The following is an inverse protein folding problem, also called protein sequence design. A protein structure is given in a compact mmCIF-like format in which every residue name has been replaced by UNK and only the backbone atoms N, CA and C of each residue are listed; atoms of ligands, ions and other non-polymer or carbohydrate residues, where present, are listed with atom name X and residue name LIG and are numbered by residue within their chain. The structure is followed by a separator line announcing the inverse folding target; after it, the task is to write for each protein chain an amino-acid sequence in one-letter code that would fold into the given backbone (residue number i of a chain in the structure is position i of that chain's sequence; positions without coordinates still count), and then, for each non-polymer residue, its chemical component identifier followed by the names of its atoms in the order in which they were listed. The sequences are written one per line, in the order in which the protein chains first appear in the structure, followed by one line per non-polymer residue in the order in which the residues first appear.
data_IF_318642309565
#
_entry.id   IF_318642309565
#
_cell.length_a   1.000
_cell.length_b   1.000
_cell.length_c   1.000
_cell.angle_alpha   90.00
_cell.angle_beta   90.00
_cell.angle_gamma   90.00
#
_symmetry.space_group_name_H-M   'P 1'
#
loop_
_entity.id
_entity.type
_entity.pdbx_description
1 polymer ?
#
# COMPACT_ATOMS: atom_id res chain seq x y z
N UNK A 1 8.44 -32.11 20.74
CA UNK A 1 7.92 -31.96 19.80
C UNK A 1 6.51 -32.00 19.85
N UNK A 2 6.18 -30.68 20.06
CA UNK A 2 4.86 -30.21 20.65
C UNK A 2 4.23 -29.61 19.13
N UNK A 3 2.80 -30.28 19.21
CA UNK A 3 2.04 -30.47 17.88
C UNK A 3 1.37 -28.60 18.10
N UNK A 4 1.70 -28.21 17.57
CA UNK A 4 0.72 -26.51 17.45
C UNK A 4 0.31 -26.87 16.04
N UNK A 5 -0.70 -26.44 16.25
CA UNK A 5 -2.06 -26.16 14.39
C UNK A 5 -2.30 -27.38 13.92
N UNK A 6 -3.62 -27.62 14.80
CA UNK A 6 -4.86 -28.20 14.36
C UNK A 6 -6.04 -26.97 14.41
N UNK A 7 -5.64 -25.97 14.39
CA UNK A 7 -6.62 -24.79 14.33
C UNK A 7 -6.38 -24.18 13.11
N UNK A 8 -7.10 -24.19 12.45
CA UNK A 8 -7.04 -23.21 11.29
C UNK A 8 -7.67 -24.52 9.77
N UNK A 9 -7.69 -25.29 9.67
CA UNK A 9 -8.34 -25.94 7.87
C UNK A 9 -9.60 -26.43 8.61
N UNK A 10 -9.88 -25.19 7.27
CA UNK A 10 -11.67 -25.41 6.88
C UNK A 10 -11.70 -25.56 5.96
N UNK A 11 -12.86 -26.88 5.31
CA UNK A 11 -12.93 -27.32 4.30
C UNK A 11 -13.84 -25.89 3.80
N UNK A 12 -13.19 -25.82 2.01
CA UNK A 12 -14.32 -24.81 1.72
C UNK A 12 -14.63 -24.93 0.43
N UNK A 13 -15.63 -24.64 -0.58
CA UNK A 13 -16.33 -25.15 -2.00
C UNK A 13 -15.90 -24.25 -2.58
N UNK A 14 -15.11 -24.59 -3.81
CA UNK A 14 -14.80 -23.68 -4.68
C UNK A 14 -14.92 -24.53 -5.63
N UNK A 15 -15.54 -23.80 -7.16
CA UNK A 15 -16.18 -24.55 -8.71
C UNK A 15 -16.88 -25.87 -8.12
N UNK A 16 -17.83 -26.10 -7.00
CA UNK A 16 -17.96 -27.20 -6.73
C UNK A 16 -17.70 -28.33 -5.99
N UNK A 17 -15.90 -27.93 -5.77
CA UNK A 17 -15.23 -28.90 -5.05
C UNK A 17 -14.69 -28.63 -3.58
N UNK A 18 -14.67 -29.67 -2.57
CA UNK A 18 -14.10 -29.27 -1.52
C UNK A 18 -12.57 -29.53 -1.22
N UNK A 19 -12.31 -28.48 -0.44
CA UNK A 19 -10.49 -28.56 -0.42
C UNK A 19 -10.04 -27.86 0.88
N UNK A 20 -9.16 -27.98 1.34
CA UNK A 20 -8.45 -27.86 2.65
C UNK A 20 -8.16 -26.38 2.66
N UNK A 21 -8.42 -25.50 3.35
CA UNK A 21 -7.75 -24.32 2.88
C UNK A 21 -7.75 -23.21 4.15
N UNK A 22 -6.67 -22.96 4.33
CA UNK A 22 -6.20 -21.33 5.55
C UNK A 22 -6.55 -20.13 5.32
N UNK A 23 -7.37 -19.35 5.84
CA UNK A 23 -7.59 -17.87 5.76
C UNK A 23 -6.73 -16.83 5.35
N UNK A 24 -6.42 -15.99 4.40
CA UNK A 24 -5.65 -15.46 4.35
C UNK A 24 -5.91 -13.77 4.77
N UNK A 25 -5.51 -12.81 5.37
CA UNK A 25 -5.62 -11.71 5.60
C UNK A 25 -7.18 -10.92 6.24
N UNK A 26 -7.53 -12.32 7.04
CA UNK A 26 -8.73 -12.19 8.07
C UNK A 26 -10.12 -12.61 7.61
N UNK A 27 -9.19 -13.69 6.08
CA UNK A 27 -11.02 -14.44 5.39
C UNK A 27 -10.82 -13.47 4.01
N UNK A 28 -10.42 -12.64 3.25
CA UNK A 28 -9.92 -12.08 2.38
C UNK A 28 -9.53 -13.13 1.23
N UNK A 29 -8.82 -13.79 1.63
CA UNK A 29 -8.79 -14.76 0.54
C UNK A 29 -8.45 -16.21 1.02
N UNK A 30 -8.27 -17.33 0.47
CA UNK A 30 -8.07 -18.67 0.87
C UNK A 30 -7.05 -19.14 -0.06
N UNK A 31 -6.06 -19.70 0.96
CA UNK A 31 -4.77 -20.82 0.29
C UNK A 31 -5.83 -22.41 0.45
N UNK A 32 -5.72 -22.60 -0.60
CA UNK A 32 -6.64 -23.86 -0.49
C UNK A 32 -5.26 -24.95 -0.99
N UNK A 33 -5.43 -26.80 -0.58
CA UNK A 33 -4.43 -27.38 -1.15
C UNK A 33 -5.17 -28.33 -1.54
N UNK A 34 -4.14 -29.18 -2.58
CA UNK A 34 -4.32 -30.65 -2.92
C UNK A 34 -3.29 -31.31 -2.87
N UNK A 35 -3.77 -32.73 -2.86
CA UNK A 35 -2.79 -34.04 -3.36
C UNK A 35 -2.51 -34.12 -4.44
N UNK A 36 -2.95 -33.44 -5.46
CA UNK A 36 -2.79 -33.33 -6.85
C UNK A 36 -2.54 -32.31 -7.42
N UNK A 37 -1.68 -32.38 -9.00
CA UNK A 37 -1.69 -31.05 -9.56
C UNK A 37 -2.93 -30.88 -10.23
N UNK A 38 -3.64 -29.70 -10.23
CA UNK A 38 -4.56 -28.80 -10.41
C UNK A 38 -4.59 -28.09 -11.05
N UNK A 39 -5.75 -27.39 -12.06
CA UNK A 39 -5.63 -26.14 -13.05
C UNK A 39 -5.35 -24.80 -11.43
N UNK A 40 -4.29 -24.13 -11.65
CA UNK A 40 -3.77 -22.95 -11.29
C UNK A 40 -3.48 -23.12 -9.71
N UNK A 41 -3.36 -24.55 -9.55
CA UNK A 41 -2.66 -25.15 -7.97
C UNK A 41 -1.20 -24.53 -8.72
N UNK A 42 -0.43 -24.07 -7.91
CA UNK A 42 1.37 -24.08 -7.95
C UNK A 42 2.09 -25.33 -6.66
N UNK A 43 2.76 -25.69 -7.07
CA UNK A 43 3.93 -26.71 -6.42
C UNK A 43 4.75 -25.99 -5.13
N UNK A 44 4.02 -26.65 -3.94
CA UNK A 44 4.91 -25.79 -2.51
C UNK A 44 6.62 -26.10 -2.76
N UNK A 45 7.52 -25.56 -2.71
CA UNK A 45 8.33 -25.95 -2.27
C UNK A 45 9.23 -26.37 -1.32
N UNK A 46 8.52 -26.67 -0.52
CA UNK A 46 8.18 -26.38 0.91
C UNK A 46 7.88 -28.35 1.20
N UNK A 47 8.59 -29.45 1.88
CA UNK A 47 7.87 -30.28 2.34
C UNK A 47 6.98 -30.31 3.16
N UNK A 48 5.55 -31.01 2.27
CA UNK A 48 4.30 -30.61 2.61
C UNK A 48 3.45 -31.83 2.30
N UNK A 49 2.42 -32.21 3.02
CA UNK A 49 1.55 -33.35 3.38
C UNK A 49 0.60 -33.36 1.77
N UNK A 50 -0.02 -31.57 1.28
CA UNK A 50 -0.31 -31.66 0.15
C UNK A 50 0.38 -30.81 -0.44
N UNK A 51 0.98 -30.94 -1.44
CA UNK A 51 2.18 -30.30 -2.10
C UNK A 51 2.13 -29.59 -3.28
N UNK A 52 0.21 -29.07 -3.56
CA UNK A 52 0.23 -28.00 -4.15
C UNK A 52 -1.38 -27.08 -3.72
N UNK A 53 -1.25 -26.17 -4.23
CA UNK A 53 -1.96 -25.24 -3.50
C UNK A 53 -2.31 -24.05 -4.39
N UNK A 54 -3.20 -23.26 -4.26
CA UNK A 54 -3.78 -22.22 -5.17
C UNK A 54 -4.14 -21.03 -4.21
N UNK A 55 -4.37 -20.21 -4.16
CA UNK A 55 -4.66 -18.75 -4.06
C UNK A 55 -6.10 -18.38 -4.57
N UNK A 56 -7.26 -17.92 -3.80
CA UNK A 56 -8.58 -17.60 -4.27
C UNK A 56 -9.17 -16.12 -3.21
N UNK A 57 -9.60 -15.32 -3.88
CA UNK A 57 -10.09 -14.48 -3.49
C UNK A 57 -11.52 -15.23 -2.63
N UNK A 58 -11.90 -14.09 -1.62
CA UNK A 58 -13.33 -15.02 -0.66
C UNK A 58 -14.29 -15.44 -1.83
N UNK A 59 -14.67 -14.23 -2.83
CA UNK A 59 -15.85 -14.10 -3.43
C UNK A 59 -16.44 -15.27 -4.49
N UNK A 60 -14.94 -16.10 -4.40
CA UNK A 60 -15.00 -17.30 -5.19
C UNK A 60 -15.44 -18.78 -4.23
N UNK A 61 -15.21 -18.38 -2.75
CA UNK A 61 -15.09 -19.49 -2.02
C UNK A 61 -16.88 -19.61 -1.05
N UNK A 62 -17.48 -20.44 -1.11
CA UNK A 62 -18.52 -21.34 -0.94
C UNK A 62 -18.19 -22.12 0.69
N UNK A 63 -19.35 -21.74 1.66
CA UNK A 63 -19.17 -22.26 3.07
C UNK A 63 -18.12 -22.21 3.86
N UNK A 64 -17.49 -20.93 3.62
CA UNK A 64 -16.29 -20.19 5.07
C UNK A 64 -17.91 -19.77 5.82
N UNK A 65 -17.71 -20.06 6.89
CA UNK A 65 -17.94 -19.48 7.86
C UNK A 65 -18.14 -17.66 7.50
N UNK A 66 -19.02 -17.40 7.82
CA UNK A 66 -19.00 -15.66 8.15
C UNK A 66 -18.54 -15.44 8.95
N UNK A 67 -16.65 -15.30 9.34
CA UNK A 67 -16.80 -14.45 9.97
C UNK A 67 -16.96 -13.11 9.87
N UNK A 68 -17.20 -12.19 10.41
CA UNK A 68 -17.37 -10.93 10.98
C UNK A 68 -16.38 -9.98 9.44
N UNK A 69 -16.81 -9.71 8.73
CA UNK A 69 -16.19 -9.06 7.33
C UNK A 69 -15.48 -7.78 8.28
N UNK A 70 -14.15 -7.40 8.39
CA UNK A 70 -13.75 -6.10 9.00
C UNK A 70 -13.95 -5.14 7.69
N UNK A 71 -14.07 -5.81 6.40
CA UNK A 71 -13.71 -4.50 5.75
C UNK A 71 -14.85 -4.83 4.43
N UNK A 72 -15.10 -3.18 3.83
CA UNK A 72 -16.27 -3.23 2.57
C UNK A 72 -15.77 -4.17 1.67
N UNK A 73 -16.51 -5.00 1.53
CA UNK A 73 -16.77 -5.59 -0.26
C UNK A 73 -16.34 -5.05 -1.38
N UNK A 74 -16.35 -5.26 -2.11
CA UNK A 74 -16.43 -4.45 -3.84
C UNK A 74 -17.91 -5.28 -4.07
N UNK A 75 -18.40 -4.53 -4.14
CA UNK A 75 -19.73 -4.64 -4.81
C UNK A 75 -20.60 -3.42 -6.08
N UNK A 76 -20.99 -4.38 -7.27
CA UNK A 76 -22.13 -3.89 -7.94
C UNK A 76 -23.42 -3.99 -8.28
N UNK A 77 -23.87 -3.13 -8.43
CA UNK A 77 -25.51 -2.91 -8.46
C UNK A 77 -25.83 -3.84 -9.79
N UNK A 78 -25.81 -5.03 -10.19
CA UNK A 78 -25.81 -6.24 -11.14
C UNK A 78 -27.42 -6.02 -11.36
N UNK A 79 -27.41 -6.31 -12.83
CA UNK A 79 -28.68 -5.97 -13.27
C UNK A 79 -28.77 -6.75 -14.67
N UNK A 80 -29.77 -6.84 -15.32
CA UNK A 80 -29.93 -7.91 -17.13
C UNK A 80 -28.92 -6.61 -17.92
N UNK A 81 -29.31 -5.65 -17.73
CA UNK A 81 -28.15 -4.38 -18.61
C UNK A 81 -26.55 -4.36 -17.88
N UNK A 82 -26.32 -4.98 -16.63
CA UNK A 82 -25.14 -4.67 -15.85
C UNK A 82 -23.94 -5.82 -15.30
N UNK A 83 -23.79 -6.60 -16.28
CA UNK A 83 -22.82 -7.56 -15.74
C UNK A 83 -21.30 -7.45 -14.92
N UNK A 84 -21.14 -8.30 -14.23
CA UNK A 84 -19.14 -8.45 -13.54
C UNK A 84 -18.51 -8.21 -14.99
N UNK A 85 -18.67 -8.51 -16.29
CA UNK A 85 -17.90 -8.61 -17.14
C UNK A 85 -17.98 -7.18 -17.59
N UNK A 86 -19.35 -7.08 -17.67
CA UNK A 86 -19.82 -5.14 -18.01
C UNK A 86 -18.91 -4.03 -17.00
N UNK A 87 -18.92 -4.21 -15.71
CA UNK A 87 -18.41 -3.81 -14.74
C UNK A 87 -16.63 -2.82 -15.24
N UNK A 88 -16.04 -4.91 -15.22
CA UNK A 88 -14.94 -4.78 -15.64
C UNK A 88 -14.36 -3.96 -16.56
N UNK A 89 -15.13 -4.62 -17.83
CA UNK A 89 -14.75 -3.68 -19.00
C UNK A 89 -14.73 -2.02 -19.11
N UNK A 90 -15.74 -1.63 -18.24
CA UNK A 90 -16.09 -0.53 -18.20
C UNK A 90 -14.67 0.33 -17.34
N UNK A 91 -14.37 -0.47 -16.32
CA UNK A 91 -13.21 0.08 -15.28
C UNK A 91 -11.76 -0.22 -15.92
N UNK A 92 -11.78 -1.17 -16.99
CA UNK A 92 -10.39 -0.54 -17.55
C UNK A 92 -9.73 0.56 -18.74
N UNK A 93 -11.05 1.29 -18.62
CA UNK A 93 -11.19 2.48 -19.72
C UNK A 93 -11.50 3.88 -19.41
N UNK A 94 -10.69 4.77 -19.80
CA UNK A 94 -11.73 6.12 -19.13
C UNK A 94 -13.21 6.41 -19.59
N UNK A 95 -13.77 6.48 -18.84
CA UNK A 95 -15.34 6.57 -18.92
C UNK A 95 -15.40 7.97 -20.38
N UNK A 96 -16.49 7.43 -21.56
CA UNK A 96 -16.93 8.05 -22.26
C UNK A 96 -18.15 9.07 -22.49
N UNK A 97 -18.99 8.31 -21.06
CA UNK A 97 -19.55 9.51 -21.03
C UNK A 97 -19.93 9.22 -19.79
N UNK A 98 -21.35 10.45 -18.88
CA UNK A 98 -21.58 10.38 -17.35
C UNK A 98 -21.94 9.28 -16.97
N UNK A 99 -22.84 8.62 -17.44
CA UNK A 99 -23.42 7.31 -17.09
C UNK A 99 -22.70 5.56 -17.00
N UNK A 100 -21.51 5.80 -17.74
CA UNK A 100 -20.70 4.91 -17.40
C UNK A 100 -19.90 5.41 -16.48
N UNK A 101 -18.84 6.56 -16.13
CA UNK A 101 -18.40 7.01 -15.36
C UNK A 101 -19.32 7.05 -14.27
N UNK A 102 -20.53 7.50 -13.45
CA UNK A 102 -21.35 6.78 -12.43
C UNK A 102 -21.25 5.82 -12.12
N UNK A 103 -21.67 4.61 -12.66
CA UNK A 103 -21.87 3.64 -12.25
C UNK A 103 -20.06 2.95 -12.42
N UNK A 104 -19.60 3.45 -12.82
CA UNK A 104 -17.77 2.48 -12.14
C UNK A 104 -17.14 3.34 -11.18
N UNK A 105 -17.67 4.75 -10.95
CA UNK A 105 -17.53 5.51 -9.65
C UNK A 105 -18.48 4.73 -8.31
N UNK A 106 -20.04 4.32 -8.38
CA UNK A 106 -20.61 3.91 -7.62
C UNK A 106 -19.97 2.73 -7.45
N UNK A 107 -19.69 1.46 -7.79
CA UNK A 107 -19.18 0.35 -7.67
C UNK A 107 -17.48 0.38 -6.67
N UNK A 108 -16.65 2.12 -7.29
CA UNK A 108 -15.68 2.02 -6.50
C UNK A 108 -15.78 2.80 -5.42
N UNK A 109 -17.20 3.28 -4.71
CA UNK A 109 -17.36 4.23 -3.46
C UNK A 109 -17.71 2.83 -2.31
N UNK A 110 -18.01 1.46 -3.06
CA UNK A 110 -18.14 0.54 -1.98
C UNK A 110 -16.51 0.32 -1.63
N UNK A 111 -15.79 0.48 -2.19
CA UNK A 111 -14.41 0.08 -1.31
C UNK A 111 -13.72 1.03 -0.71
N UNK A 112 -14.00 0.94 0.70
CA UNK A 112 -14.01 2.56 1.75
C UNK A 112 -12.31 2.00 2.28
N UNK A 113 -11.60 3.08 2.93
CA UNK A 113 -10.71 3.23 3.85
C UNK A 113 -10.83 3.08 4.80
N UNK A 114 -10.45 2.63 6.40
CA UNK A 114 -11.01 3.21 7.22
C UNK A 114 -9.89 3.35 8.24
N UNK A 115 -9.60 3.76 9.44
CA UNK A 115 -9.00 3.50 10.31
C UNK A 115 -9.14 2.70 10.57
N UNK A 116 -7.36 1.93 10.80
CA UNK A 116 -6.80 0.52 11.01
C UNK A 116 -7.12 -0.29 9.56
N UNK A 117 -7.47 0.04 8.67
CA UNK A 117 -7.79 -0.91 6.88
C UNK A 117 -6.41 -0.92 6.63
N UNK A 118 -6.01 -2.56 6.22
CA UNK A 118 -4.90 -2.98 6.34
C UNK A 118 -4.30 -2.79 4.60
N UNK A 119 -3.35 -1.47 4.15
CA UNK A 119 -3.36 -1.40 3.40
C UNK A 119 -1.57 -2.15 2.42
N UNK A 120 -0.94 -1.54 1.33
CA UNK A 120 -0.27 -2.78 1.07
C UNK A 120 0.38 -1.76 -0.30
N UNK A 121 1.53 -1.48 -0.26
CA UNK A 121 2.35 -0.61 -1.28
C UNK A 121 3.19 -1.81 -1.92
N UNK A 122 3.08 -1.64 -3.51
CA UNK A 122 4.14 -2.84 -3.97
C UNK A 122 5.53 -1.58 -3.66
N UNK A 123 6.48 -2.72 -3.91
CA UNK A 123 7.73 -2.09 -4.14
C UNK A 123 8.81 -2.53 -4.70
N UNK A 124 9.56 -1.86 -5.28
CA UNK A 124 11.13 -2.51 -6.01
C UNK A 124 11.79 -2.32 -4.85
N UNK A 125 13.26 -3.43 -5.06
CA UNK A 125 14.24 -3.73 -4.35
C UNK A 125 14.57 -1.90 -3.53
N UNK A 126 15.02 -1.51 -4.20
CA UNK A 126 15.47 -0.14 -4.20
C UNK A 126 14.60 0.95 -3.37
N UNK A 127 12.87 0.50 -3.63
CA UNK A 127 11.98 1.25 -2.80
C UNK A 127 12.20 0.98 -0.95
N UNK A 128 12.18 -0.93 -0.87
CA UNK A 128 12.84 -1.02 0.36
C UNK A 128 13.40 -0.43 0.88
N UNK A 129 14.59 0.01 0.34
CA UNK A 129 16.24 0.84 0.87
C UNK A 129 15.77 1.70 0.99
N UNK A 130 14.76 2.54 0.42
CA UNK A 130 14.65 3.90 0.45
C UNK A 130 13.64 3.85 1.91
N UNK A 131 12.87 3.11 2.07
CA UNK A 131 11.83 2.81 3.25
C UNK A 131 12.73 2.25 4.54
N UNK A 132 13.98 1.54 4.70
CA UNK A 132 14.63 1.30 5.37
C UNK A 132 15.72 2.06 5.86
N UNK A 133 15.77 3.19 5.36
CA UNK A 133 16.84 4.67 5.32
C UNK A 133 15.51 5.52 5.66
N UNK A 134 14.23 5.59 5.99
CA UNK A 134 13.16 6.58 6.62
C UNK A 134 12.39 7.36 5.81
N UNK A 135 12.71 6.85 4.68
CA UNK A 135 11.48 7.15 3.32
C UNK A 135 10.15 7.19 4.06
N UNK A 136 9.04 7.77 3.51
CA UNK A 136 7.65 7.64 4.03
C UNK A 136 7.36 6.92 3.02
N UNK A 137 5.91 6.39 3.08
CA UNK A 137 5.30 5.65 1.89
C UNK A 137 4.41 6.93 1.36
N UNK A 138 4.04 7.03 0.22
CA UNK A 138 3.69 7.85 -1.03
C UNK A 138 3.09 7.25 -2.24
N UNK A 139 1.75 8.03 -2.78
CA UNK A 139 1.44 7.48 -4.31
C UNK A 139 0.50 6.19 -4.33
N UNK A 140 0.68 5.35 -4.98
CA UNK A 140 -0.54 4.42 -5.71
C UNK A 140 -0.22 3.67 -4.05
N UNK A 141 -1.44 3.27 -3.81
CA UNK A 141 -1.55 1.54 -2.93
C UNK A 141 -2.81 1.22 -2.89
N UNK A 142 -3.00 0.08 -2.24
CA UNK A 142 -4.00 -1.17 -2.47
C UNK A 142 -4.60 -1.46 -0.80
N UNK A 143 -5.74 -1.28 -0.77
CA UNK A 143 -6.52 -2.31 0.26
C UNK A 143 -5.70 -3.87 0.46
N UNK A 144 -4.85 -4.16 1.45
CA UNK A 144 -4.67 -5.75 1.30
C UNK A 144 -5.84 -6.36 1.12
N UNK A 145 -7.14 -6.33 1.84
CA UNK A 145 -8.52 -7.37 1.39
C UNK A 145 -8.82 -7.25 -0.16
N UNK A 146 -8.54 -6.14 -1.02
CA UNK A 146 -8.69 -6.46 -2.46
C UNK A 146 -7.51 -6.74 -3.34
N UNK A 147 -6.73 -7.67 -2.32
CA UNK A 147 -5.28 -7.87 -3.49
C UNK A 147 -4.48 -9.81 -2.75
N UNK A 148 -5.32 -10.03 -1.49
CA UNK A 148 -5.13 -11.08 -0.66
C UNK A 148 -4.90 -12.05 -1.38
N UNK A 149 -5.59 -12.53 -2.18
CA UNK A 149 -5.27 -13.68 -3.35
C UNK A 149 -3.97 -13.38 -4.17
N UNK A 150 -3.31 -12.68 -4.38
CA UNK A 150 -2.41 -12.10 -5.20
C UNK A 150 -0.92 -12.43 -4.27
N UNK A 151 -0.33 -13.65 -4.74
CA UNK A 151 0.52 -14.17 -3.87
C UNK A 151 1.87 -14.20 -4.50
N UNK A 152 1.86 -14.53 -5.74
CA UNK A 152 2.87 -14.60 -6.55
C UNK A 152 3.62 -13.70 -7.16
N UNK A 153 4.90 -13.80 -7.50
CA UNK A 153 5.35 -12.21 -8.02
C UNK A 153 4.60 -12.06 -9.00
N UNK A 154 4.58 -12.66 -10.24
CA UNK A 154 3.81 -12.64 -11.47
C UNK A 154 2.37 -11.97 -11.27
N UNK A 155 1.79 -12.60 -10.18
CA UNK A 155 0.21 -11.80 -9.97
C UNK A 155 0.01 -10.56 -9.38
N UNK A 156 1.37 -10.48 -8.60
CA UNK A 156 1.71 -8.81 -8.51
C UNK A 156 2.07 -8.10 -8.88
N UNK A 157 2.78 -8.40 -10.06
CA UNK A 157 3.27 -7.15 -11.49
C UNK A 157 2.03 -6.65 -11.63
N UNK A 158 0.79 -7.43 -11.70
CA UNK A 158 -0.36 -5.97 -11.96
C UNK A 158 -0.81 -5.14 -11.07
N UNK A 159 0.04 -4.90 -10.20
CA UNK A 159 -0.48 -3.68 -9.03
C UNK A 159 0.68 -2.61 -9.36
N UNK A 160 1.47 -3.04 -10.58
CA UNK A 160 3.16 -1.91 -11.21
C UNK A 160 4.20 -1.67 -10.04
N UNK A 161 4.44 -3.43 -9.67
CA UNK A 161 5.53 -3.59 -9.34
C UNK A 161 6.36 -3.81 -10.58
N UNK A 162 8.43 -4.06 -9.89
CA UNK A 162 8.80 -4.01 -11.38
C UNK A 162 8.59 -5.90 -11.65
N UNK A 163 8.70 -5.91 -13.44
CA UNK A 163 8.08 -7.66 -13.39
C UNK A 163 9.68 -8.55 -12.92
N UNK A 164 9.50 -9.12 -11.65
CA UNK A 164 10.51 -9.80 -11.47
C UNK A 164 9.83 -11.49 -11.49
N UNK A 165 10.53 -12.23 -12.00
CA UNK A 165 9.79 -13.98 -11.68
C UNK A 165 10.41 -14.40 -10.33
N UNK A 166 11.29 -13.64 -9.56
CA UNK A 166 12.08 -14.46 -8.38
C UNK A 166 11.06 -13.77 -7.04
N UNK A 167 11.14 -12.73 -6.75
CA UNK A 167 10.36 -11.57 -5.53
C UNK A 167 9.70 -10.92 -6.18
N UNK A 168 8.91 -10.49 -5.07
CA UNK A 168 7.89 -9.24 -5.17
C UNK A 168 7.86 -8.52 -3.58
N UNK A 169 8.59 -7.06 -3.49
CA UNK A 169 8.22 -6.49 -2.03
C UNK A 169 7.30 -5.93 -1.85
N UNK A 170 6.13 -5.72 -0.61
CA UNK A 170 5.32 -4.55 -0.53
C UNK A 170 5.60 -4.25 0.73
N UNK A 171 5.21 -2.77 1.26
CA UNK A 171 5.15 -2.20 2.58
C UNK A 171 3.13 -3.11 2.69
N UNK A 172 3.44 -3.51 4.35
CA UNK A 172 2.05 -3.54 4.63
C UNK A 172 1.94 -2.58 5.67
N UNK A 173 0.60 -2.13 5.86
CA UNK A 173 0.38 -0.94 7.30
C UNK A 173 -0.81 -0.71 7.71
N UNK A 174 -1.48 -0.14 8.25
CA UNK A 174 -2.54 0.18 8.92
C UNK A 174 -2.94 1.55 8.90
N UNK A 175 -3.56 1.79 7.84
CA UNK A 175 -4.47 3.48 7.25
C UNK A 175 -4.46 3.78 8.95
N UNK A 176 -4.41 4.75 9.13
CA UNK A 176 -4.16 5.73 10.28
C UNK A 176 -6.01 6.54 10.15
N UNK A 177 -5.95 7.10 8.89
CA UNK A 177 -7.69 7.88 8.65
C UNK A 177 -7.90 7.27 7.26
N UNK A 178 -9.04 7.49 7.19
CA UNK A 178 -9.61 7.07 5.33
C UNK A 178 -9.12 8.62 4.67
N UNK A 179 -8.87 9.82 5.32
CA UNK A 179 -8.99 11.09 4.79
C UNK A 179 -7.14 11.34 4.24
N UNK A 180 -6.25 10.47 4.68
CA UNK A 180 -5.25 10.52 4.02
C UNK A 180 -4.96 9.42 2.57
N UNK A 181 -6.12 9.52 1.85
CA UNK A 181 -6.38 8.26 0.94
C UNK A 181 -7.50 9.06 -0.13
N UNK A 182 -7.17 8.85 -1.48
CA UNK A 182 -8.05 9.15 -2.48
C UNK A 182 -8.33 8.24 -3.46
N UNK A 183 -9.73 8.01 -3.97
CA UNK A 183 -9.97 6.65 -5.41
C UNK A 183 -8.76 7.70 -6.63
N UNK A 184 -7.82 7.09 -7.44
CA UNK A 184 -7.68 7.41 -8.87
C UNK A 184 -8.47 7.73 -9.65
N UNK A 185 -9.44 8.78 -9.15
CA UNK A 185 -10.87 9.09 -10.28
C UNK A 185 -10.85 11.03 -10.20
N UNK A 186 -11.24 11.40 -11.59
CA UNK A 186 -11.94 12.79 -11.51
C UNK A 186 -10.51 13.53 -11.63
N UNK A 187 -10.96 15.12 -11.10
CA UNK A 187 -9.91 15.96 -11.89
C UNK A 187 -9.02 15.54 -11.40
N UNK A 188 -8.65 15.34 -9.79
CA UNK A 188 -7.33 15.12 -9.16
C UNK A 188 -6.23 14.31 -9.64
N UNK A 189 -6.70 13.73 -10.42
CA UNK A 189 -5.67 12.50 -11.36
C UNK A 189 -5.32 13.25 -12.84
N UNK A 190 -6.69 14.06 -13.74
CA UNK A 190 -6.79 14.26 -14.91
C UNK A 190 -5.34 14.66 -15.69
N UNK A 191 -4.42 15.20 -15.06
CA UNK A 191 -3.08 15.20 -15.77
C UNK A 191 -2.62 13.93 -15.48
N UNK A 192 -2.41 12.85 -14.68
CA UNK A 192 -1.68 11.59 -14.98
C UNK A 192 -2.43 11.03 -16.00
N UNK A 193 -3.82 11.21 -16.53
CA UNK A 193 -4.60 10.30 -17.45
C UNK A 193 -3.70 10.71 -18.37
N UNK A 194 -3.58 12.17 -18.88
CA UNK A 194 -3.32 12.92 -19.67
C UNK A 194 -1.46 12.79 -19.99
N UNK A 195 -0.50 12.23 -19.13
CA UNK A 195 0.29 12.20 -19.28
C UNK A 195 1.36 10.98 -20.35
N UNK A 196 2.03 11.75 -20.92
CA UNK A 196 2.46 10.77 -22.13
C UNK A 196 3.52 9.64 -21.67
N UNK A 197 3.78 8.31 -22.58
CA UNK A 197 3.97 7.20 -22.26
C UNK A 197 5.40 7.03 -21.96
N UNK A 198 5.86 8.39 -22.41
CA UNK A 198 7.56 8.41 -22.19
C UNK A 198 7.94 9.17 -21.03
N UNK A 199 6.79 9.45 -20.42
CA UNK A 199 7.26 10.57 -19.33
C UNK A 199 7.02 9.79 -18.10
N UNK A 200 6.40 8.40 -18.36
CA UNK A 200 5.42 7.71 -17.04
C UNK A 200 6.23 6.73 -16.77
N UNK A 201 6.89 6.27 -15.34
CA UNK A 201 7.26 4.82 -14.68
C UNK A 201 5.94 4.03 -14.41
N UNK A 202 5.98 2.79 -14.89
CA UNK A 202 4.96 1.76 -14.55
C UNK A 202 3.65 1.76 -15.43
N UNK A 203 2.65 1.01 -15.02
CA UNK A 203 1.58 1.38 -15.74
C UNK A 203 1.01 2.49 -15.89
N UNK A 204 -0.05 2.73 -16.66
CA UNK A 204 -1.19 4.02 -16.85
C UNK A 204 -2.17 3.74 -15.77
N UNK A 205 -2.25 4.89 -15.88
CA UNK A 205 -3.06 6.13 -14.86
C UNK A 205 -4.73 5.63 -15.95
N UNK A 206 -5.78 4.89 -15.45
CA UNK A 206 -6.90 4.95 -16.46
C UNK A 206 -7.64 5.94 -15.67
N UNK A 207 -8.02 6.75 -14.40
CA UNK A 207 -8.64 7.46 -14.00
C UNK A 207 -10.19 6.63 -13.66
N UNK A 208 -10.54 5.90 -13.49
CA UNK A 208 -11.40 4.87 -13.26
C UNK A 208 -11.50 4.35 -12.07
N UNK A 209 -10.43 4.57 -11.15
CA UNK A 209 -10.49 3.76 -9.52
C UNK A 209 -9.75 3.08 -9.53
N UNK A 210 -9.51 1.98 -10.55
CA UNK A 210 -9.06 0.94 -10.53
C UNK A 210 -7.93 0.44 -11.20
N UNK A 211 -7.06 -0.64 -10.98
CA UNK A 211 -5.82 -0.59 -11.50
C UNK A 211 -5.80 -1.79 -12.83
N UNK A 212 -5.02 -1.26 -14.04
CA UNK A 212 -5.07 -1.86 -15.31
C UNK A 212 -4.93 -3.29 -14.90
N UNK A 213 -5.94 -4.40 -15.01
CA UNK A 213 -6.02 -6.00 -15.30
C UNK A 213 -6.92 -6.04 -16.31
N UNK A 214 -6.64 -7.82 -16.65
CA UNK A 214 -7.17 -8.50 -17.55
C UNK A 214 -8.99 -9.13 -16.71
N UNK A 215 -7.83 -9.59 -15.54
CA UNK A 215 -9.37 -10.63 -15.20
C UNK A 215 -9.71 -9.69 -13.67
N UNK A 216 -9.07 -9.05 -13.30
CA UNK A 216 -9.67 -8.60 -11.50
C UNK A 216 -10.01 -7.37 -11.85
N UNK A 217 -10.64 -6.89 -11.32
CA UNK A 217 -11.81 -5.82 -10.38
C UNK A 217 -10.68 -4.99 -9.01
N UNK A 218 -9.63 -4.58 -9.39
CA UNK A 218 -8.82 -4.17 -7.82
C UNK A 218 -9.16 -2.42 -7.82
N UNK A 219 -9.47 -2.18 -6.58
CA UNK A 219 -9.88 -0.75 -6.55
C UNK A 219 -7.94 -0.20 -6.36
N UNK A 220 -8.12 0.89 -6.69
CA UNK A 220 -6.69 1.82 -6.07
C UNK A 220 -6.61 3.28 -5.30
N UNK A 221 -5.80 3.51 -4.61
CA UNK A 221 -5.44 4.53 -4.05
C UNK A 221 -4.51 5.16 -3.89
N UNK A 222 -4.96 6.69 -4.03
CA UNK A 222 -3.81 7.80 -3.73
C UNK A 222 -3.43 8.10 -2.32
N UNK A 223 -2.22 7.69 -2.19
CA UNK A 223 -2.23 8.80 -0.59
C UNK A 223 -2.39 10.61 -1.19
N UNK A 224 -3.18 11.06 -0.22
CA UNK A 224 -3.84 12.70 -0.81
C UNK A 224 -2.39 13.61 -1.16
N UNK A 225 -2.64 14.03 -1.74
CA UNK A 225 -1.74 14.91 -2.93
C UNK A 225 -0.35 14.54 -2.71
N UNK A 226 -0.60 13.21 -2.84
CA UNK A 226 0.82 12.38 -3.08
C UNK A 226 2.07 12.56 -1.99
N UNK A 227 1.21 12.97 -0.72
CA UNK A 227 2.27 13.49 0.74
C UNK A 227 2.39 11.96 1.10
N UNK A 228 4.06 12.16 1.46
CA UNK A 228 4.66 11.32 2.54
C UNK A 228 3.43 10.64 3.47
N UNK A 229 3.20 9.18 4.06
CA UNK A 229 2.18 9.12 5.38
C UNK A 229 3.55 8.64 6.25
N UNK A 230 2.93 9.35 7.29
CA UNK A 230 3.59 8.98 9.17
C UNK A 230 3.43 7.41 9.03
N UNK A 231 4.97 6.59 9.10
CA UNK A 231 4.46 4.70 8.86
C UNK A 231 3.94 4.84 10.56
N UNK A 232 2.66 4.29 10.82
CA UNK A 232 1.94 3.69 11.78
C UNK A 232 3.13 2.21 12.76
N UNK A 233 2.99 2.10 14.02
CA UNK A 233 3.37 0.54 14.45
C UNK A 233 3.08 -0.43 13.49
N UNK A 234 3.88 -1.31 14.30
CA UNK A 234 3.92 -2.81 13.58
C UNK A 234 3.47 -2.61 11.40
N UNK A 235 4.16 -1.69 10.90
CA UNK A 235 4.06 -1.29 9.58
C UNK A 235 5.35 -2.82 9.25
N UNK A 236 4.77 -3.32 7.79
CA UNK A 236 6.06 -4.53 8.08
C UNK A 236 6.48 -4.49 6.48
N UNK A 237 7.63 -4.92 5.87
CA UNK A 237 7.70 -5.30 4.62
C UNK A 237 8.35 -6.33 4.70
N UNK A 238 7.37 -7.03 3.79
CA UNK A 238 6.76 -8.54 3.40
C UNK A 238 7.75 -8.62 1.90
N UNK A 239 8.29 -10.03 1.43
CA UNK A 239 8.58 -10.41 0.28
C UNK A 239 7.55 -11.54 -0.21
N UNK A 240 7.46 -11.45 -1.23
CA UNK A 240 7.34 -13.25 -1.88
C UNK A 240 7.29 -13.69 -2.99
N UNK A 241 7.57 -14.99 -2.94
CA UNK A 241 8.39 -15.92 -3.53
C UNK A 241 7.79 -16.90 -4.72
N UNK A 242 8.12 -17.52 -5.71
CA UNK A 242 7.03 -17.79 -6.61
C UNK A 242 6.03 -18.92 -6.47
N UNK A 243 6.32 -19.64 -5.57
CA UNK A 243 5.18 -20.24 -4.75
C UNK A 243 4.11 -19.66 -4.27
N UNK A 244 4.17 -18.37 -3.78
CA UNK A 244 3.21 -17.53 -3.34
C UNK A 244 3.64 -17.48 -1.42
N UNK A 245 4.96 -18.29 -1.27
CA UNK A 245 5.17 -17.83 0.48
C UNK A 245 5.27 -16.67 0.43
N UNK A 246 4.51 -15.87 1.72
CA UNK A 246 5.02 -14.70 2.28
C UNK A 246 5.97 -14.96 3.03
N UNK A 247 6.99 -13.45 3.14
CA UNK A 247 7.89 -14.02 3.68
C UNK A 247 8.13 -12.53 4.82
N UNK A 248 7.84 -11.67 5.84
CA UNK A 248 8.02 -10.99 6.74
C UNK A 248 9.62 -10.92 6.62
N UNK A 249 10.16 -9.63 6.43
CA UNK A 249 11.59 -9.30 6.18
C UNK A 249 11.49 -8.20 7.44
N UNK A 250 10.91 -7.44 7.54
CA UNK A 250 11.12 -6.06 8.20
C UNK A 250 9.67 -5.50 9.30
N UNK A 251 9.88 -5.93 10.27
CA UNK A 251 8.97 -4.58 11.36
C UNK A 251 9.29 -3.45 11.76
N UNK A 252 8.13 -2.58 11.18
CA UNK A 252 8.77 -0.91 12.19
C UNK A 252 8.75 -0.63 13.54
N UNK A 253 9.34 -0.02 14.53
CA UNK A 253 9.58 0.10 15.43
C UNK A 253 9.53 1.33 16.02
N UNK A 254 8.30 2.35 16.57
CA UNK A 254 8.26 3.46 15.84
C UNK A 254 8.98 4.01 17.59
N UNK A 255 8.95 3.53 18.59
CA UNK A 255 10.05 3.98 19.67
C UNK A 255 11.02 3.96 20.01
N UNK A 256 11.67 3.15 18.87
CA UNK A 256 13.06 3.04 18.59
C UNK A 256 13.99 3.26 17.75
N UNK A 257 12.11 4.32 16.74
CA UNK A 257 12.77 4.60 15.21
C UNK A 257 13.57 4.45 14.58
N UNK A 258 12.95 2.98 13.78
CA UNK A 258 13.66 2.21 13.65
C UNK A 258 13.22 0.89 12.93
N UNK A 259 13.80 0.05 12.38
CA UNK A 259 13.22 -1.12 11.41
C UNK A 259 13.87 -2.51 12.21
N UNK A 260 13.26 -3.65 12.47
CA UNK A 260 13.85 -4.43 13.08
C UNK A 260 13.56 -5.56 12.23
N UNK A 261 14.74 -6.61 11.89
CA UNK A 261 14.57 -7.84 10.86
C UNK A 261 13.67 -8.96 11.79
N UNK A 262 12.87 -9.29 10.71
CA UNK A 262 12.27 -10.61 11.14
C UNK A 262 12.66 -11.71 10.34
N UNK A 263 13.33 -11.87 9.00
CA UNK A 263 13.27 -12.50 8.03
C UNK A 263 14.41 -13.82 8.65
N UNK A 264 14.62 -15.20 8.61
CA UNK A 264 15.72 -16.19 8.74
C UNK A 264 16.30 -16.26 7.91
N UNK A 265 17.86 -17.09 8.41
CA UNK A 265 18.55 -17.63 7.47
C UNK A 265 18.73 -18.32 6.70
N UNK A 266 17.37 -18.88 6.19
CA UNK A 266 16.93 -19.28 5.17
C UNK A 266 16.07 -18.74 4.14
N UNK A 267 15.89 -17.24 4.73
CA UNK A 267 15.33 -16.37 3.49
C UNK A 267 16.62 -15.44 3.24
N UNK A 268 17.68 -15.35 4.01
CA UNK A 268 18.84 -14.34 3.87
C UNK A 268 18.96 -13.85 1.84
N UNK A 269 18.81 -14.88 1.46
CA UNK A 269 18.88 -14.32 -0.33
C UNK A 269 17.85 -13.18 -0.89
N UNK A 270 16.60 -13.44 -0.32
CA UNK A 270 15.51 -11.83 -0.55
C UNK A 270 15.81 -10.61 0.06
N UNK A 271 17.11 -10.43 0.74
CA UNK A 271 17.82 -9.05 1.27
C UNK A 271 18.65 -8.96 0.07
N UNK A 272 19.45 -9.82 -0.58
CA UNK A 272 20.58 -9.29 -2.11
C UNK A 272 20.01 -8.32 -2.58
N UNK A 273 18.82 -8.47 -3.22
CA UNK A 273 19.01 -7.13 -4.17
C UNK A 273 18.61 -5.87 -3.57
N UNK A 274 18.90 -5.83 -1.99
CA UNK A 274 18.46 -4.66 -1.43
C UNK A 274 20.21 -3.93 -0.76
N UNK A 275 20.03 -3.18 -1.86
CA UNK A 275 21.62 -2.35 -1.84
C UNK A 275 21.74 -1.47 -0.59
N UNK A 276 23.05 -1.78 0.09
CA UNK A 276 23.22 -0.66 1.27
C UNK A 276 22.84 -0.77 2.44
N UNK A 277 22.07 -2.16 2.59
CA UNK A 277 21.30 -3.17 3.60
C UNK A 277 22.32 -3.76 3.72
N UNK A 278 22.94 -4.44 5.11
CA UNK A 278 23.38 -5.74 5.05
C UNK A 278 22.76 -7.09 5.93
N UNK A 279 22.16 -8.07 5.30
CA UNK A 279 21.77 -9.18 5.32
C UNK A 279 22.22 -9.52 6.85
N UNK A 280 22.90 -9.36 7.55
CA UNK A 280 22.78 -9.50 8.95
C UNK A 280 22.72 -8.51 10.33
N UNK A 281 22.62 -7.36 9.66
CA UNK A 281 22.11 -5.87 9.78
C UNK A 281 20.58 -6.38 11.09
N UNK A 282 20.46 -6.60 12.31
CA UNK A 282 19.18 -6.91 13.18
C UNK A 282 18.45 -5.98 13.12
N UNK A 283 19.00 -4.32 13.51
CA UNK A 283 18.02 -3.32 13.65
C UNK A 283 18.78 -2.69 12.67
N UNK A 284 17.63 -1.38 12.23
CA UNK A 284 18.12 -0.58 11.15
C UNK A 284 17.80 0.58 11.54
N UNK A 285 18.37 1.60 12.26
CA UNK A 285 17.58 2.83 12.51
C UNK A 285 17.10 4.21 11.93
N UNK A 286 16.30 4.69 11.69
CA UNK A 286 16.26 5.81 11.29
C UNK A 286 16.83 6.94 11.46
N UNK A 287 17.82 7.67 10.81
CA UNK A 287 18.13 9.04 11.01
C UNK A 287 17.44 9.88 12.19
N UNK A 288 17.58 10.41 13.08
CA UNK A 288 16.84 11.78 13.93
C UNK A 288 17.13 12.90 13.27
N UNK A 289 17.67 12.87 12.50
CA UNK A 289 18.34 14.42 11.64
C UNK A 289 17.79 14.14 10.37
N UNK A 290 17.26 13.47 9.86
CA UNK A 290 16.62 13.02 8.94
C UNK A 290 15.22 14.21 8.81
N UNK A 291 15.25 15.54 8.46
CA UNK A 291 13.80 16.34 8.64
C UNK A 291 12.72 15.84 7.70
N UNK A 292 12.24 14.74 8.76
CA UNK A 292 10.56 14.39 7.99
C UNK A 292 9.98 15.47 7.81
N UNK A 293 9.52 16.28 6.85
CA UNK A 293 8.40 17.06 6.83
C UNK A 293 7.41 16.88 6.88
N UNK A 294 7.16 15.46 6.77
CA UNK A 294 5.62 14.74 7.16
C UNK A 294 5.67 13.80 8.71
N UNK A 295 4.54 14.24 9.61
CA UNK A 295 4.20 13.67 10.82
C UNK A 295 3.50 13.50 11.59
N UNK A 296 3.33 12.49 12.41
CA UNK A 296 2.43 12.61 13.24
C UNK A 296 2.60 13.71 14.63
N UNK A 297 1.56 14.54 15.21
CA UNK A 297 1.56 15.46 16.44
C UNK A 297 -0.10 14.96 17.02
N UNK A 298 0.57 15.26 17.92
CA UNK A 298 -1.01 14.93 18.99
C UNK A 298 -0.57 15.62 20.63
N UNK A 299 -2.23 16.10 21.29
CA UNK A 299 -2.05 17.01 22.21
C UNK A 299 -2.34 15.50 22.98
N UNK A 300 -1.55 16.06 24.64
CA UNK A 300 -1.81 15.37 25.65
C UNK A 300 -1.60 16.58 27.34
N UNK A 301 -2.76 16.77 27.70
CA UNK A 301 -2.84 17.59 28.53
C UNK A 301 -2.42 19.30 28.61
N UNK A 302 -2.94 20.06 27.38
CA UNK A 302 -2.90 20.38 26.75
C UNK A 302 -1.26 20.93 26.20
N UNK A 303 -0.51 20.05 26.29
CA UNK A 303 0.86 19.87 25.04
C UNK A 303 1.27 19.53 23.99
N UNK A 304 1.80 19.77 23.13
CA UNK A 304 1.65 18.93 21.61
C UNK A 304 3.17 18.17 21.69
N UNK A 305 3.16 17.50 21.06
CA UNK A 305 3.86 15.94 21.16
C UNK A 305 3.74 15.32 19.91
N UNK A 306 4.92 14.64 19.58
CA UNK A 306 5.11 13.60 18.43
C UNK A 306 4.35 12.39 18.94
N UNK A 307 3.39 11.84 18.02
CA UNK A 307 2.39 10.71 18.41
C UNK A 307 2.94 9.77 17.27
N UNK A 308 2.54 8.20 18.01
CA UNK A 308 2.73 7.08 17.18
C UNK A 308 0.89 6.93 17.01
N UNK A 309 0.92 6.02 15.90
CA UNK A 309 -0.49 5.38 15.73
C UNK A 309 -0.22 3.99 15.69
N UNK A 310 -1.29 3.08 16.31
CA UNK A 310 -1.39 2.08 16.43
C UNK A 310 -2.68 1.83 16.47
N UNK A 311 -3.05 1.70 14.96
CA UNK A 311 -4.25 2.20 14.59
C UNK A 311 -5.19 0.34 14.32
N UNK A 312 -6.44 0.02 14.98
CA UNK A 312 -7.36 0.85 15.14
C UNK A 312 -7.37 1.57 16.25
N UNK A 313 -6.98 0.80 17.34
CA UNK A 313 -7.65 1.69 18.73
C UNK A 313 -6.46 1.87 19.90
N UNK A 314 -5.38 2.35 19.10
CA UNK A 314 -4.19 3.11 19.87
C UNK A 314 -3.26 4.54 19.60
N UNK A 315 -3.22 5.17 19.45
CA UNK A 315 -2.78 6.61 19.39
C UNK A 315 -2.53 7.18 20.88
N UNK A 316 -0.66 7.25 20.94
CA UNK A 316 0.09 7.74 21.69
C UNK A 316 1.01 8.72 21.91
N UNK A 317 1.50 9.45 22.92
CA UNK A 317 2.58 10.56 22.97
C UNK A 317 3.89 9.59 21.96
N UNK A 318 4.52 9.78 21.09
CA UNK A 318 6.07 8.98 21.38
C UNK A 318 7.15 9.07 22.24
N UNK A 319 7.19 8.13 23.10
CA UNK A 319 7.66 7.99 24.23
C UNK A 319 8.93 6.58 24.07
N UNK A 320 10.13 7.08 24.59
CA UNK A 320 11.34 5.87 24.10
C UNK A 320 11.08 4.72 25.77
N UNK A 321 10.36 5.08 27.16
CA UNK A 321 9.72 4.54 27.94
C UNK A 321 7.91 4.09 28.38
N UNK A 322 7.88 2.93 28.59
CA UNK A 322 6.57 2.35 28.28
C UNK A 322 5.66 3.29 29.28
N UNK A 323 6.34 3.76 30.22
CA UNK A 323 5.56 4.37 31.58
C UNK A 323 5.31 6.00 31.12
N UNK A 324 5.93 6.23 29.86
CA UNK A 324 5.17 7.57 28.81
C UNK A 324 4.26 7.31 27.80
N UNK A 325 3.93 6.59 27.60
CA UNK A 325 3.10 6.09 26.30
C UNK A 325 1.63 6.77 27.03
N UNK A 326 1.43 7.94 27.11
CA UNK A 326 0.22 8.62 27.31
C UNK A 326 -0.77 8.50 26.08
N UNK A 327 -2.12 8.15 26.38
CA UNK A 327 -3.12 8.47 24.90
C UNK A 327 -3.09 9.82 24.56
N UNK A 328 -3.00 10.06 23.43
CA UNK A 328 -2.95 11.85 22.77
C UNK A 328 -4.87 11.36 22.68
N UNK A 329 -4.80 13.12 23.42
CA UNK A 329 -6.42 13.77 23.38
C UNK A 329 -7.03 14.22 22.06
N UNK A 330 -6.09 14.41 20.96
CA UNK A 330 -6.21 14.99 19.49
C UNK A 330 -5.06 14.13 18.26
N UNK A 331 -5.28 14.15 17.45
CA UNK A 331 -4.58 13.09 16.28
C UNK A 331 -4.54 14.28 15.28
N UNK A 332 -3.37 14.63 14.55
CA UNK A 332 -3.07 15.31 13.16
C UNK A 332 -2.07 14.81 12.46
N UNK A 333 -1.94 14.68 11.23
CA UNK A 333 -0.87 14.87 10.25
C UNK A 333 -0.63 16.30 10.14
N UNK A 334 0.76 16.42 9.77
CA UNK A 334 1.35 17.55 9.78
C UNK A 334 2.48 17.39 8.44
N UNK A 335 1.86 18.12 7.14
CA UNK A 335 2.87 17.84 6.19
C UNK A 335 2.95 19.09 5.83
N UNK A 336 4.68 19.04 5.42
CA UNK A 336 4.95 20.88 4.77
C UNK A 336 4.54 21.25 3.25
N UNK A 337 3.89 21.69 3.12
CA UNK A 337 3.36 22.70 1.72
C UNK A 337 4.58 23.65 1.00
N UNK A 338 4.61 24.05 0.21
CA UNK A 338 5.36 24.80 -0.54
C UNK A 338 4.20 25.23 -1.83
N UNK A 339 4.64 26.40 -2.71
CA UNK A 339 4.65 26.80 -4.10
C UNK A 339 5.94 26.75 -4.84
N UNK A 340 6.48 26.38 -5.99
CA UNK A 340 7.03 26.84 -6.67
C UNK A 340 6.88 26.80 -8.05
N UNK A 341 7.31 28.00 -8.31
CA UNK A 341 6.66 28.03 -10.17
C UNK A 341 5.26 28.32 -10.52
N UNK A 342 4.41 28.70 -9.92
CA UNK A 342 2.99 28.12 -9.68
C UNK A 342 2.60 27.15 -9.26
N UNK A 343 3.32 25.79 -9.00
CA UNK A 343 2.70 24.74 -8.60
C UNK A 343 2.61 24.24 -7.29
N UNK A 344 1.63 23.61 -6.75
CA UNK A 344 1.60 23.27 -5.20
C UNK A 344 2.31 22.07 -4.74
N UNK A 345 3.40 22.14 -3.77
CA UNK A 345 4.37 20.77 -3.75
C UNK A 345 4.26 20.78 -2.58
N UNK A 346 4.59 19.33 -2.18
CA UNK A 346 5.03 18.82 -0.85
C UNK A 346 7.00 18.73 -0.51
N UNK A 347 6.97 19.19 0.25
CA UNK A 347 8.58 19.37 0.71
C UNK A 347 8.91 18.42 1.39
N UNK A 348 10.17 17.13 0.56
CA UNK A 348 10.96 16.16 0.88
C UNK A 348 11.64 16.04 1.94
N UNK A 349 12.82 16.91 1.49
CA UNK A 349 14.19 17.53 1.84
C UNK A 349 14.65 18.42 1.78
N UNK A 350 15.26 19.15 2.75
CA UNK A 350 15.76 20.74 2.25
C UNK A 350 17.10 20.87 2.93
N UNK A 351 18.03 21.25 2.24
CA UNK A 351 19.34 22.07 2.58
C UNK A 351 18.96 23.30 2.37
N UNK A 352 20.48 24.45 2.91
CA UNK A 352 20.91 24.92 2.73
C UNK A 352 20.30 26.05 1.04
N UNK A 353 20.63 25.57 0.15
CA UNK A 353 20.83 25.26 -1.58
C UNK A 353 19.48 24.67 -2.15
N UNK A 354 19.42 23.85 -1.98
CA UNK A 354 18.11 22.78 -2.61
C UNK A 354 16.80 22.42 -1.55
N UNK A 355 16.00 22.38 -2.49
CA UNK A 355 14.74 21.55 -1.70
C UNK A 355 14.36 20.22 -2.41
N UNK A 356 14.46 19.35 -1.99
CA UNK A 356 13.40 18.39 -3.05
C UNK A 356 11.71 18.69 -2.70
N UNK A 357 11.21 18.54 -4.14
CA UNK A 357 9.83 18.90 -3.58
C UNK A 357 9.13 17.53 -4.75
N UNK A 358 7.65 17.00 -4.34
CA UNK A 358 6.83 16.75 -4.58
C UNK A 358 5.48 17.13 -5.12
N UNK A 359 5.14 17.03 -6.57
CA UNK A 359 3.72 17.45 -7.45
C UNK A 359 2.47 17.28 -6.71
N UNK A 360 1.74 18.09 -5.81
CA UNK A 360 0.64 17.41 -5.58
C UNK A 360 -0.42 16.89 -6.35
N UNK A 361 -0.38 17.62 -7.81
CA UNK A 361 -1.38 17.57 -9.06
C UNK A 361 -0.91 17.33 -10.25
N UNK A 362 0.22 16.18 -10.62
CA UNK A 362 1.37 16.36 -11.23
C UNK A 362 0.52 16.28 -13.00
N UNK A 363 0.72 17.14 -14.08
CA UNK A 363 -0.06 17.11 -15.21
C UNK A 363 1.33 17.80 -15.96
N UNK A 364 1.61 17.69 -17.35
CA UNK A 364 2.23 17.46 -18.79
C UNK A 364 3.09 18.77 -18.32
N UNK A 365 2.18 19.46 -18.33
CA UNK A 365 2.56 21.12 -18.16
C UNK A 365 3.39 21.69 -16.75
N UNK A 366 3.25 21.23 -16.25
CA UNK A 366 3.87 21.44 -15.10
C UNK A 366 5.13 20.63 -14.51
N UNK A 367 5.06 18.61 -15.08
CA UNK A 367 6.39 17.97 -15.11
C UNK A 367 7.05 18.38 -16.06
N UNK A 368 7.22 19.02 -17.11
CA UNK A 368 7.87 19.73 -18.16
C UNK A 368 8.83 20.79 -17.26
N UNK A 369 7.83 21.98 -17.02
CA UNK A 369 8.05 23.22 -16.77
C UNK A 369 9.15 23.03 -15.74
N UNK A 370 8.83 21.85 -14.77
CA UNK A 370 9.20 22.04 -13.86
C UNK A 370 10.55 20.90 -13.51
N UNK A 371 11.18 20.10 -14.76
CA UNK A 371 11.87 19.00 -15.20
C UNK A 371 11.52 18.37 -14.22
N UNK A 372 10.10 17.65 -13.63
CA UNK A 372 10.14 16.86 -12.41
C UNK A 372 10.03 15.40 -13.33
N UNK A 373 10.75 14.49 -12.43
CA UNK A 373 11.46 13.44 -12.78
C UNK A 373 10.13 12.35 -12.21
N UNK A 374 9.51 11.30 -13.05
CA UNK A 374 9.01 10.47 -12.50
C UNK A 374 9.64 9.16 -11.60
N UNK A 375 9.70 9.16 -10.65
CA UNK A 375 10.65 8.44 -9.48
C UNK A 375 9.67 7.11 -9.50
N UNK A 376 8.20 6.96 -9.27
CA UNK A 376 7.13 6.02 -9.52
C UNK A 376 5.93 6.31 -10.17
N UNK A 377 4.88 5.32 -10.58
CA UNK A 377 3.46 5.16 -10.95
C UNK A 377 3.17 6.72 -10.24
N UNK A 378 2.59 7.58 -11.11
CA UNK A 378 2.13 9.17 -10.80
C UNK A 378 2.73 10.06 -9.86
N UNK A 379 4.26 9.29 -9.32
CA UNK A 379 4.90 10.50 -8.61
C UNK A 379 6.12 11.38 -9.36
N UNK A 380 6.24 12.08 -8.94
CA UNK A 380 6.27 13.08 -9.83
C UNK A 380 7.47 14.65 -9.04
N UNK A 381 9.10 13.95 -9.09
CA UNK A 381 9.75 15.27 -7.86
C UNK A 381 10.66 15.40 -8.65
N UNK A 382 11.03 16.58 -7.87
CA UNK A 382 12.11 17.51 -8.60
C UNK A 382 13.22 18.22 -7.46
N UNK A 383 14.31 18.64 -7.61
CA UNK A 383 14.80 19.93 -6.70
C UNK A 383 14.93 21.06 -7.04
N UNK A 384 14.11 22.02 -6.10
CA UNK A 384 13.81 23.38 -6.46
C UNK A 384 15.17 23.64 -5.94
N UNK A 385 15.78 25.40 -6.55
CA UNK A 385 16.53 26.26 -5.67
C UNK A 385 15.77 26.79 -4.49
N UNK A 386 16.41 26.48 -3.29
CA UNK A 386 15.46 27.20 -2.05
C UNK A 386 15.12 28.46 -1.93
N UNK A 387 15.79 28.99 -2.68
CA UNK A 387 15.38 30.53 -3.13
C UNK A 387 13.98 31.02 -3.56
N UNK A 388 13.74 29.75 -4.64
CA UNK A 388 12.70 29.94 -5.39
C UNK A 388 11.23 29.44 -5.00
N UNK A 389 11.12 28.75 -3.77
CA UNK A 389 10.49 28.35 -3.04
C UNK A 389 9.83 29.17 -2.04
N UNK A 390 8.18 29.51 -2.39
CA UNK A 390 7.35 30.43 -2.03
C UNK A 390 6.11 29.97 -1.04
N UNK A 391 5.92 30.59 -0.07
CA UNK A 391 4.28 29.97 0.86
C UNK A 391 4.63 28.81 1.57
N UNK A 392 6.20 28.61 1.86
CA UNK A 392 6.44 26.94 2.52
C UNK A 392 5.76 27.21 4.11
N UNK A 393 4.84 26.45 4.19
CA UNK A 393 4.34 26.57 5.50
C UNK A 393 3.55 24.74 5.64
N UNK A 394 3.41 24.83 7.28
CA UNK A 394 2.95 23.16 7.70
C UNK A 394 1.67 23.34 7.50
N UNK A 395 0.97 22.15 6.83
CA UNK A 395 -0.51 22.06 7.26
C UNK A 395 -1.05 20.45 7.74
N UNK A 396 -1.99 20.84 8.56
CA UNK A 396 -2.40 19.99 9.24
C UNK A 396 -3.96 19.24 9.18
N UNK A 397 -3.99 17.78 9.05
CA UNK A 397 -4.85 17.30 8.45
C UNK A 397 -5.67 16.37 9.90
N UNK A 398 -6.27 17.07 10.27
CA UNK A 398 -6.75 16.14 11.66
C UNK A 398 -7.86 15.04 11.54
N UNK A 399 -7.42 13.96 12.05
CA UNK A 399 -8.27 12.74 12.37
C UNK A 399 -9.00 13.01 13.68
N UNK A 400 -8.97 12.63 14.58
CA UNK A 400 -10.34 12.89 15.59
C UNK A 400 -9.52 14.10 16.66
#
# INVERSE_FOLDING_TARGET
MTILNDMGQAAVMVDGRAYSAEPIAGGAAYELFSDQPEPGFLRLESPSRLPFHRFVPSAEVAGAGQAAMPESQLCAPLSRSLSWERVHWLSQRPPRDRHSADVVASVRATAVVRQGTRMVMPLTAGGVTDLLRGRLPHGFCYREWDVAHLRTPTELAVLGGEPSEEVTYLLRWRAIDGADFRPSTGEAVSGLVAMPPHDRVGAAVLGTGFAPSSTELIPEWITADFADLPLPAHAALVAYVPDGTEVVLYTFQPEQRGWLRLVGPQWRRLLQPLREISADQEYLPIPRDLNSFSRLVGTFRGEEYEAVADPPEEFRVLAMSRAARYPVETLRRRTRYARWRGAVVTVLSADANWVRVRLCQPDPVNVTTLAAQCNRRGVYEAWAPATEIADAHDAELRYF
#
